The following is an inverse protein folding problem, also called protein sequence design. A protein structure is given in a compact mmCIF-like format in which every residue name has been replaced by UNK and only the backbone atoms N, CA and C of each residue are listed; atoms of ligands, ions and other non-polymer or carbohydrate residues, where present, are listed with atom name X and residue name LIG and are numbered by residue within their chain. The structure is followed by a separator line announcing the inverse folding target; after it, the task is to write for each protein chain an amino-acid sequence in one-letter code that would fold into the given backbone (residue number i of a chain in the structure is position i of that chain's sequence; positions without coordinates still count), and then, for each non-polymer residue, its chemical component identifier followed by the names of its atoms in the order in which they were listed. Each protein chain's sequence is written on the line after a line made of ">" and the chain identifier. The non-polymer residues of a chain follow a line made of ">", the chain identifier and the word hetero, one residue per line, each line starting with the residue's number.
data_IF_856954976096
#
_entry.id   IF_856954976096
#
_cell.length_a   1.000
_cell.length_b   1.000
_cell.length_c   1.000
_cell.angle_alpha   90.00
_cell.angle_beta   90.00
_cell.angle_gamma   90.00
#
_symmetry.space_group_name_H-M   'P 1'
#
loop_
_entity.id
_entity.type
_entity.pdbx_description
1 polymer ?
#
# COMPACT_ATOMS: atom_id res chain seq x y z
N UNK A 1 -21.05 -6.49 38.44
CA UNK A 1 -20.16 -5.92 37.67
C UNK A 1 -19.87 -7.26 36.42
N UNK A 2 -20.19 -6.99 35.19
CA UNK A 2 -20.62 -8.12 34.22
C UNK A 2 -18.98 -8.28 33.89
N UNK A 3 -18.35 -9.58 33.75
CA UNK A 3 -17.30 -9.94 33.03
C UNK A 3 -17.38 -9.88 31.66
N UNK A 4 -18.75 -8.89 30.70
CA UNK A 4 -18.04 -8.43 29.74
C UNK A 4 -17.95 -6.96 29.80
N UNK A 5 -17.67 -6.50 30.52
CA UNK A 5 -17.04 -4.94 30.39
C UNK A 5 -15.89 -4.98 31.05
N UNK A 6 -15.18 -5.86 31.50
CA UNK A 6 -13.94 -6.25 31.87
C UNK A 6 -13.15 -6.64 30.49
N UNK A 7 -13.46 -7.74 30.02
CA UNK A 7 -12.91 -7.72 28.34
C UNK A 7 -12.88 -7.13 27.39
N UNK A 8 -13.57 -6.02 27.03
CA UNK A 8 -14.01 -4.95 26.44
C UNK A 8 -12.80 -3.91 27.08
N UNK A 9 -12.92 -3.47 28.11
CA UNK A 9 -11.72 -2.53 28.28
C UNK A 9 -10.38 -3.45 28.43
N UNK A 10 -9.99 -4.35 28.66
CA UNK A 10 -9.00 -5.05 28.23
C UNK A 10 -8.52 -5.32 27.02
N UNK A 11 -9.20 -5.62 25.91
CA UNK A 11 -8.81 -5.26 24.25
C UNK A 11 -8.74 -3.81 24.04
N UNK A 12 -9.05 -2.67 24.39
CA UNK A 12 -8.84 -1.55 24.28
C UNK A 12 -7.77 -1.27 24.73
N UNK A 13 -7.33 -1.65 26.33
CA UNK A 13 -6.19 -1.31 26.85
C UNK A 13 -4.99 -1.87 26.74
N UNK A 14 -4.95 -3.07 25.47
CA UNK A 14 -3.74 -4.15 25.01
C UNK A 14 -3.91 -3.01 23.60
N UNK A 15 -4.70 -2.75 23.22
CA UNK A 15 -4.68 -1.97 21.87
C UNK A 15 -3.50 -0.67 21.82
N UNK A 16 -4.12 0.00 23.14
CA UNK A 16 -3.09 0.96 23.78
C UNK A 16 -1.36 0.91 23.91
N UNK A 17 -1.40 -0.25 24.28
CA UNK A 17 -0.23 -1.02 24.55
C UNK A 17 0.84 -1.64 23.60
N UNK A 18 0.06 -1.81 22.53
CA UNK A 18 0.87 -2.36 21.38
C UNK A 18 1.85 -1.19 20.36
N UNK A 19 2.71 -1.50 20.18
CA UNK A 19 3.74 -0.75 19.06
C UNK A 19 2.79 -0.49 17.57
N UNK A 20 3.26 0.32 16.87
CA UNK A 20 2.96 0.16 15.04
C UNK A 20 3.27 -0.93 14.70
N UNK A 21 3.96 -1.74 14.65
CA UNK A 21 4.35 -2.97 14.12
C UNK A 21 3.67 -4.26 14.79
N UNK A 22 3.32 -4.02 15.84
CA UNK A 22 2.31 -5.20 16.39
C UNK A 22 1.00 -5.26 15.93
N UNK A 23 0.64 -3.92 15.92
CA UNK A 23 -0.71 -3.44 15.37
C UNK A 23 -1.06 -3.89 14.11
N UNK A 24 0.04 -3.74 12.93
CA UNK A 24 0.03 -4.02 11.93
C UNK A 24 0.61 -5.64 11.59
N UNK A 25 0.95 -6.00 12.64
CA UNK A 25 1.20 -7.62 12.58
C UNK A 25 0.20 -8.57 12.37
N UNK A 26 -0.74 -7.98 13.42
CA UNK A 26 -1.66 -8.51 14.29
C UNK A 26 -3.05 -8.69 12.73
N UNK A 27 -3.23 -6.90 12.32
CA UNK A 27 -3.97 -6.80 11.21
C UNK A 27 -3.68 -7.80 9.84
N UNK A 28 -2.35 -8.05 9.44
CA UNK A 28 -1.84 -8.50 8.86
C UNK A 28 -2.47 -10.60 8.57
N UNK A 29 -2.15 -10.61 10.18
CA UNK A 29 -2.64 -12.01 10.42
C UNK A 29 -3.79 -12.22 10.17
N UNK A 30 -4.63 -10.88 10.44
CA UNK A 30 -6.36 -11.15 10.56
C UNK A 30 -6.90 -11.32 9.00
N UNK A 31 -5.96 -10.62 8.19
CA UNK A 31 -6.21 -10.35 6.45
C UNK A 31 -6.13 -11.90 6.16
N UNK A 32 -4.89 -12.30 6.22
CA UNK A 32 -4.30 -13.71 6.20
C UNK A 32 -5.28 -15.10 6.79
N UNK A 33 -5.46 -14.78 7.68
CA UNK A 33 -6.51 -16.15 8.45
C UNK A 33 -5.67 -17.42 8.91
N UNK A 34 -4.28 -16.97 9.62
CA UNK A 34 -3.77 -17.52 10.39
C UNK A 34 -2.28 -16.80 10.44
N UNK A 35 -1.50 -17.50 11.25
CA UNK A 35 -0.25 -17.36 11.78
C UNK A 35 1.06 -16.84 10.60
N UNK A 36 1.59 -15.86 10.83
CA UNK A 36 2.13 -15.39 9.80
C UNK A 36 3.45 -16.31 9.92
N UNK A 37 4.21 -17.39 8.75
CA UNK A 37 5.19 -17.63 9.01
C UNK A 37 6.38 -16.70 8.14
N UNK A 38 7.94 -16.74 8.61
CA UNK A 38 8.38 -15.51 8.43
C UNK A 38 9.51 -16.31 6.95
N UNK A 39 8.29 -17.02 5.90
CA UNK A 39 9.19 -17.64 4.82
C UNK A 39 9.51 -16.43 3.81
N UNK A 40 10.71 -15.65 3.41
CA UNK A 40 11.07 -14.36 3.15
C UNK A 40 11.11 -15.48 1.13
N UNK A 41 10.88 -16.67 1.04
CA UNK A 41 11.54 -17.11 -0.18
C UNK A 41 10.30 -16.94 -1.53
N UNK A 42 9.53 -16.56 -1.03
CA UNK A 42 8.32 -16.43 -2.06
C UNK A 42 7.68 -15.21 -1.29
N UNK A 43 8.42 -13.67 -2.02
CA UNK A 43 7.68 -12.88 -1.89
C UNK A 43 6.40 -12.57 -3.03
N UNK A 44 6.16 -12.87 -3.52
CA UNK A 44 4.74 -13.15 -4.03
C UNK A 44 3.76 -13.39 -3.55
N UNK A 45 4.20 -14.37 -2.68
CA UNK A 45 3.06 -15.02 -1.39
C UNK A 45 3.21 -14.50 -0.19
N UNK A 46 3.74 -13.74 -0.03
CA UNK A 46 4.51 -12.88 1.60
C UNK A 46 3.29 -12.09 2.03
N UNK A 47 2.33 -12.91 2.86
CA UNK A 47 1.76 -12.29 3.55
C UNK A 47 1.64 -10.75 3.58
N UNK A 48 2.31 -10.13 4.36
CA UNK A 48 2.49 -8.19 4.19
C UNK A 48 2.52 -7.69 2.62
N UNK A 49 2.98 -8.87 1.81
CA UNK A 49 3.07 -7.94 0.31
C UNK A 49 1.63 -8.18 -0.15
N UNK A 50 0.88 -9.40 0.17
CA UNK A 50 -0.60 -9.59 -0.17
C UNK A 50 -1.32 -8.79 0.33
N UNK A 51 -1.04 -8.69 1.55
CA UNK A 51 -2.15 -7.14 2.43
C UNK A 51 -2.04 -5.85 2.03
N UNK A 52 -0.59 -5.65 1.48
CA UNK A 52 -0.43 -4.07 0.01
C UNK A 52 -1.49 -4.22 -0.64
N UNK A 53 -1.63 -4.80 -1.46
CA UNK A 53 -2.50 -5.15 -2.60
C UNK A 53 -3.98 -5.20 -2.18
N UNK A 54 -4.57 -6.06 -1.19
CA UNK A 54 -5.60 -5.68 -0.55
C UNK A 54 -6.32 -4.58 0.01
N UNK A 55 -5.16 -3.86 0.91
CA UNK A 55 -5.39 -2.48 1.34
C UNK A 55 -5.93 -1.52 0.31
N UNK A 56 -5.01 -1.83 -0.78
CA UNK A 56 -4.89 -0.99 -1.93
C UNK A 56 -6.14 -1.01 -2.53
N UNK A 57 -6.83 -2.06 -2.94
CA UNK A 57 -7.89 -2.51 -3.82
C UNK A 57 -9.15 -2.24 -2.62
N UNK A 58 -9.03 -2.23 -1.62
CA UNK A 58 -10.30 -1.55 -0.61
C UNK A 58 -10.06 -0.37 -0.41
N UNK A 59 -9.75 0.08 -0.97
CA UNK A 59 -9.10 1.91 -0.87
C UNK A 59 -8.24 2.25 0.21
N UNK A 60 -7.65 1.34 0.99
CA UNK A 60 -7.06 1.97 2.31
C UNK A 60 -5.47 2.26 2.42
N UNK A 61 -5.52 3.20 1.61
CA UNK A 61 -4.36 3.82 0.70
C UNK A 61 -3.25 3.51 2.37
N UNK A 62 -3.62 4.18 3.14
CA UNK A 62 -2.73 4.25 4.08
C UNK A 62 -2.20 3.30 4.78
N UNK A 63 -3.23 2.10 5.23
CA UNK A 63 -2.99 0.91 5.37
C UNK A 63 -1.96 0.50 4.87
N UNK A 64 -2.04 0.03 3.41
CA UNK A 64 -1.22 -0.44 2.11
C UNK A 64 -0.12 0.15 2.41
N UNK A 65 0.29 1.29 2.73
CA UNK A 65 1.84 2.37 2.83
C UNK A 65 2.04 1.62 4.03
N UNK A 66 1.46 1.54 5.49
CA UNK A 66 1.77 1.50 6.89
C UNK A 66 2.45 -0.47 6.48
N UNK A 67 1.38 -1.47 5.92
CA UNK A 67 1.77 -2.40 6.13
C UNK A 67 3.50 -2.99 5.39
N UNK A 68 3.18 -1.94 4.28
CA UNK A 68 4.64 -2.43 3.26
C UNK A 68 5.54 -1.89 3.40
N UNK A 69 5.74 -0.75 4.54
CA UNK A 69 6.63 -0.13 5.24
C UNK A 69 7.65 -1.25 6.28
N UNK A 70 6.31 -1.87 6.55
CA UNK A 70 6.73 -2.96 7.96
C UNK A 70 7.68 -3.93 7.48
N UNK A 71 7.18 -4.42 5.99
CA UNK A 71 7.92 -5.40 5.22
C UNK A 71 9.31 -4.72 4.80
N UNK A 72 9.41 -3.49 4.08
CA UNK A 72 10.41 -2.88 3.44
C UNK A 72 11.54 -2.54 4.32
N UNK A 73 11.21 -2.30 5.98
CA UNK A 73 12.18 -2.06 6.96
C UNK A 73 13.20 -3.39 7.09
N UNK A 74 12.36 -4.50 7.02
CA UNK A 74 13.52 -5.71 7.20
C UNK A 74 14.13 -6.53 5.71
N UNK A 75 13.80 -5.70 4.99
CA UNK A 75 14.04 -5.95 3.69
C UNK A 75 15.63 -6.20 3.11
N UNK A 76 15.81 -6.52 1.98
CA UNK A 76 17.34 -6.59 1.62
C UNK A 76 17.54 -5.39 0.53
N UNK A 77 18.70 -4.55 0.79
CA UNK A 77 19.22 -3.59 -0.35
C UNK A 77 18.84 -4.44 -1.84
N UNK A 78 18.54 -5.04 -2.21
CA UNK A 78 18.27 -5.56 -3.51
C UNK A 78 17.07 -5.15 -4.07
N UNK A 79 15.70 -5.09 -3.33
CA UNK A 79 14.78 -5.45 -3.78
C UNK A 79 14.20 -3.59 -3.22
N UNK A 80 15.01 -2.86 -2.54
CA UNK A 80 14.71 -1.93 -1.64
C UNK A 80 13.86 -0.79 -2.28
N UNK A 81 14.36 -0.44 -3.33
CA UNK A 81 14.16 0.84 -4.21
C UNK A 81 12.72 0.22 -4.77
N UNK A 82 12.30 -1.10 -5.10
CA UNK A 82 11.20 -1.75 -5.49
C UNK A 82 9.96 -1.57 -4.60
N UNK A 83 9.60 -1.96 -3.05
CA UNK A 83 9.18 -1.54 -1.94
C UNK A 83 9.28 -0.24 -1.55
N UNK A 84 10.03 0.64 -1.81
CA UNK A 84 9.95 1.86 -1.67
C UNK A 84 9.18 2.63 -2.54
N UNK A 85 9.27 2.51 -4.00
CA UNK A 85 8.49 2.76 -5.13
C UNK A 85 6.56 2.37 -4.72
N UNK A 86 6.42 1.46 -4.44
CA UNK A 86 5.11 0.58 -3.94
C UNK A 86 4.51 2.09 -2.80
N UNK A 87 5.42 1.97 -1.91
CA UNK A 87 5.24 2.53 -0.25
C UNK A 87 4.73 4.14 -0.91
N UNK A 88 5.41 4.57 -1.64
CA UNK A 88 5.56 6.10 -2.28
C UNK A 88 3.83 6.15 -2.82
N UNK A 89 3.91 5.25 -3.93
CA UNK A 89 2.32 5.14 -4.72
C UNK A 89 1.14 5.24 -3.67
N UNK A 90 1.13 4.32 -2.81
CA UNK A 90 -0.01 4.31 -1.79
C UNK A 90 0.27 6.00 -1.23
N UNK A 91 1.44 6.07 -0.75
CA UNK A 91 1.32 7.75 -0.18
C UNK A 91 0.81 8.66 -1.10
N UNK A 92 0.96 8.74 -2.28
CA UNK A 92 0.93 9.54 -3.45
C UNK A 92 -1.21 9.59 -3.50
N UNK A 93 -1.70 8.38 -3.21
CA UNK A 93 -3.15 7.94 -3.55
C UNK A 93 -3.84 8.67 -2.03
N UNK A 94 -3.06 8.11 -0.50
CA UNK A 94 -3.37 9.20 0.49
C UNK A 94 -3.64 10.55 0.20
N UNK A 95 -2.63 11.31 -0.38
CA UNK A 95 -2.76 12.43 -0.40
C UNK A 95 -4.17 12.94 -1.76
N UNK A 96 -4.53 12.17 -2.52
CA UNK A 96 -5.97 12.74 -3.33
C UNK A 96 -6.54 12.10 -2.88
N UNK A 97 -7.15 10.50 -2.16
CA UNK A 97 -8.07 10.66 -0.91
C UNK A 97 -8.56 11.53 -0.02
N UNK A 98 -7.74 11.99 0.45
CA UNK A 98 -7.54 13.33 1.54
C UNK A 98 -7.94 14.39 0.85
N UNK A 99 -7.76 14.84 -0.23
CA UNK A 99 -8.11 15.98 -1.09
C UNK A 99 -9.20 15.61 -1.15
N UNK A 100 -9.78 14.73 -1.73
CA UNK A 100 -10.91 13.94 -2.53
C UNK A 100 -12.41 14.71 -1.22
N UNK A 101 -11.71 13.55 -0.20
CA UNK A 101 -12.59 13.96 1.24
C UNK A 101 -12.73 15.44 2.12
N UNK A 102 -12.18 16.12 1.82
CA UNK A 102 -11.51 17.50 2.21
C UNK A 102 -11.22 18.94 1.26
N UNK A 103 -11.61 18.45 0.18
CA UNK A 103 -11.14 19.95 -0.78
C UNK A 103 -11.14 21.49 0.11
N UNK A 104 -11.78 21.64 0.52
CA UNK A 104 -11.85 22.82 1.51
C UNK A 104 -10.75 23.22 2.16
N UNK A 105 -10.88 22.45 3.08
CA UNK A 105 -8.95 22.34 4.13
C UNK A 105 -7.85 22.46 4.09
N UNK A 106 -7.45 23.90 4.86
CA UNK A 106 -6.60 24.17 4.49
C UNK A 106 -4.89 23.71 4.20
N UNK A 107 -5.10 23.03 5.13
CA UNK A 107 -3.64 21.64 4.81
C UNK A 107 -4.73 20.32 3.56
N UNK A 108 -6.08 19.94 3.73
CA UNK A 108 -5.98 18.34 2.46
C UNK A 108 -6.11 19.13 1.78
N UNK A 109 -6.72 20.93 1.15
CA UNK A 109 -7.30 20.83 -0.43
C UNK A 109 -5.50 21.08 -1.14
N UNK A 110 -4.51 21.23 -0.57
CA UNK A 110 -3.20 21.49 -1.27
C UNK A 110 -2.60 20.11 -1.30
N UNK A 111 -3.20 18.94 -1.50
CA UNK A 111 -2.15 18.01 -1.60
C UNK A 111 -2.23 16.89 -2.84
N UNK A 112 -2.89 18.12 -4.06
CA UNK A 112 -2.12 17.82 -5.22
C UNK A 112 -0.96 17.96 -5.98
N UNK A 113 0.30 18.92 -5.35
CA UNK A 113 1.82 18.97 -5.72
C UNK A 113 2.55 17.69 -4.55
N UNK A 114 1.95 17.39 -3.77
CA UNK A 114 2.56 16.57 -2.87
C UNK A 114 2.52 15.21 -3.43
N UNK A 115 1.44 14.78 -4.35
CA UNK A 115 0.48 13.76 -4.87
C UNK A 115 1.24 13.50 -5.87
N UNK A 116 1.75 14.45 -7.10
CA UNK A 116 2.45 14.31 -7.89
C UNK A 116 3.81 14.29 -7.63
N UNK A 117 4.79 14.58 -6.90
CA UNK A 117 5.69 14.29 -6.21
C UNK A 117 5.94 12.86 -6.19
N UNK A 118 4.82 12.40 -5.46
CA UNK A 118 5.53 11.06 -5.01
C UNK A 118 4.75 9.90 -6.22
N UNK A 119 4.21 10.32 -7.11
CA UNK A 119 3.95 9.47 -8.50
C UNK A 119 5.20 9.32 -8.86
N UNK A 120 5.95 10.56 -8.85
CA UNK A 120 7.07 10.57 -9.96
C UNK A 120 8.31 9.67 -9.41
N UNK A 121 8.39 10.04 -7.99
CA UNK A 121 9.29 9.24 -7.21
C UNK A 121 9.20 7.75 -7.34
N UNK A 122 8.00 7.00 -7.16
CA UNK A 122 7.30 5.85 -7.40
C UNK A 122 8.10 5.24 -8.71
N UNK A 123 7.28 6.34 -9.15
CA UNK A 123 7.69 5.69 -11.24
C UNK A 123 9.57 5.22 -11.46
N UNK A 124 10.08 6.47 -10.79
CA UNK A 124 11.50 6.01 -10.94
C UNK A 124 12.14 5.01 -10.21
N UNK A 125 11.72 4.30 -9.11
CA UNK A 125 11.71 3.54 -8.30
C UNK A 125 11.78 2.34 -8.59
N UNK A 126 10.29 2.32 -9.19
CA UNK A 126 9.80 0.88 -9.83
C UNK A 126 10.41 0.80 -11.49
N UNK A 127 10.52 1.57 -12.19
CA UNK A 127 10.73 1.53 -13.72
C UNK A 127 12.01 0.31 -13.55
N UNK A 128 13.16 0.67 -13.46
CA UNK A 128 14.31 -0.88 -13.24
C UNK A 128 13.40 -2.35 -12.38
N UNK A 129 12.35 -2.50 -12.58
CA UNK A 129 11.60 -3.67 -12.38
C UNK A 129 10.53 -4.12 -13.05
N UNK A 130 10.65 -3.28 -14.50
CA UNK A 130 9.57 -4.11 -15.70
C UNK A 130 9.94 -4.91 -16.26
N UNK A 131 9.19 -5.59 -16.87
CA UNK A 131 7.59 -5.14 -17.20
C UNK A 131 6.84 -6.15 -15.89
N UNK A 132 7.55 -6.79 -14.96
CA UNK A 132 6.87 -7.96 -13.96
C UNK A 132 7.97 -8.07 -12.83
N UNK A 133 7.70 -7.60 -11.59
CA UNK A 133 8.36 -8.25 -10.81
C UNK A 133 7.36 -8.62 -9.72
N UNK A 134 7.92 -9.90 -8.71
CA UNK A 134 7.15 -10.82 -7.36
C UNK A 134 5.43 -10.23 -7.75
N UNK A 135 5.42 -11.04 -9.24
CA UNK A 135 3.81 -11.15 -9.69
C UNK A 135 2.76 -10.09 -9.97
N UNK A 136 3.66 -9.07 -9.76
CA UNK A 136 2.65 -7.33 -10.34
C UNK A 136 3.50 -6.79 -11.35
N UNK A 137 2.11 -6.82 -12.11
CA UNK A 137 2.58 -6.13 -13.74
C UNK A 137 3.29 -4.45 -13.29
N UNK A 138 4.80 -4.62 -13.28
CA UNK A 138 5.28 -3.48 -12.98
C UNK A 138 5.05 -2.26 -14.17
N UNK A 139 5.67 -2.35 -15.64
CA UNK A 139 4.86 -1.34 -16.67
C UNK A 139 3.50 -0.61 -16.00
N UNK A 140 2.41 -1.81 -16.07
CA UNK A 140 1.17 -1.11 -15.99
C UNK A 140 0.96 -0.13 -14.85
N UNK A 141 1.43 -0.73 -13.97
CA UNK A 141 1.93 0.37 -12.35
C UNK A 141 2.39 1.77 -12.80
N UNK A 142 3.33 1.51 -13.54
CA UNK A 142 4.21 3.08 -14.06
C UNK A 142 3.51 3.70 -14.97
N UNK A 143 2.75 3.19 -15.69
CA UNK A 143 1.97 4.08 -16.93
C UNK A 143 0.54 4.49 -16.14
N UNK A 144 0.29 4.00 -15.17
CA UNK A 144 -1.11 4.32 -13.63
C UNK A 144 -0.37 5.63 -13.23
N UNK A 145 0.84 5.51 -12.72
CA UNK A 145 0.99 6.72 -11.85
C UNK A 145 1.50 7.61 -12.47
N UNK A 146 2.08 7.93 -13.86
CA UNK A 146 2.37 8.71 -15.24
C UNK A 146 1.13 9.40 -15.05
N UNK A 147 0.06 8.52 -15.54
CA UNK A 147 -1.48 9.23 -16.50
C UNK A 147 -1.94 10.14 -14.80
N UNK A 148 -1.95 9.37 -14.15
CA UNK A 148 -2.19 10.49 -12.81
C UNK A 148 -1.47 11.91 -12.16
N UNK A 149 0.06 11.77 -12.73
CA UNK A 149 0.68 12.96 -12.27
C UNK A 149 0.20 13.64 -13.40
N UNK A 150 0.53 13.19 -14.54
CA UNK A 150 -0.07 14.07 -16.38
C UNK A 150 -1.27 14.47 -15.91
N UNK A 151 -2.22 14.33 -15.50
CA UNK A 151 -4.00 15.10 -15.15
C UNK A 151 -3.84 15.68 -14.62
N UNK A 152 -3.15 15.61 -13.38
CA UNK A 152 -2.90 16.92 -12.22
C UNK A 152 -2.45 17.88 -12.87
N UNK A 153 -1.61 17.78 -13.50
CA UNK A 153 0.01 19.08 -13.97
C UNK A 153 -0.92 19.37 -15.25
N UNK A 154 -1.74 19.05 -16.54
CA UNK A 154 -2.20 19.26 -16.92
C UNK A 154 -3.96 20.32 -16.57
N UNK A 155 -3.80 20.06 -15.56
CA UNK A 155 -5.16 20.55 -14.87
C UNK A 155 -4.64 21.80 -14.21
N UNK A 156 -3.77 22.24 -14.23
CA UNK A 156 -3.17 23.07 -13.25
C UNK A 156 -3.16 22.91 -12.01
N UNK A 157 -2.98 21.80 -10.89
CA UNK A 157 -3.08 21.58 -9.86
C UNK A 157 -4.33 21.40 -9.55
N UNK A 158 -5.57 22.02 -10.16
CA UNK A 158 -6.75 21.95 -10.31
C UNK A 158 -7.88 20.31 -9.73
N UNK A 159 -7.29 19.90 -10.83
CA UNK A 159 -8.38 18.61 -10.84
C UNK A 159 -7.96 17.31 -9.74
N UNK A 160 -8.53 16.82 -8.69
CA UNK A 160 -8.46 15.28 -8.66
C UNK A 160 -9.20 14.05 -9.13
N UNK A 161 -8.09 13.40 -10.63
CA UNK A 161 -8.52 12.64 -11.13
C UNK A 161 -8.74 10.79 -10.34
N UNK A 162 -8.73 11.11 -8.85
CA UNK A 162 -9.17 9.68 -8.18
C UNK A 162 -10.22 10.32 -7.69
N UNK A 163 -11.61 9.48 -7.67
CA UNK A 163 -12.71 9.17 -7.09
C UNK A 163 -12.89 7.97 -6.15
N UNK A 164 -13.53 7.14 -5.10
CA UNK A 164 -14.02 6.37 -4.85
C UNK A 164 -14.54 5.30 -6.09
N UNK A 165 -15.16 5.83 -7.14
CA UNK A 165 -15.92 4.76 -7.99
C UNK A 165 -14.77 4.54 -9.40
N UNK A 166 -13.95 5.67 -9.46
CA UNK A 166 -12.37 5.22 -10.28
C UNK A 166 -11.22 4.74 -9.31
N UNK A 167 -10.91 4.59 -8.38
CA UNK A 167 -10.14 4.30 -7.91
C UNK A 167 -9.21 2.49 -8.54
N UNK A 168 -8.12 2.57 -8.90
CA UNK A 168 -7.57 1.68 -9.39
C UNK A 168 -7.24 0.96 -8.17
N UNK A 169 -7.31 -0.03 -9.55
CA UNK A 169 -6.79 -2.03 -8.94
C UNK A 169 -5.83 -2.39 -8.92
N UNK A 170 -5.03 -2.94 -8.56
CA UNK A 170 -3.86 -3.43 -8.76
C UNK A 170 -3.83 -5.45 -8.50
N UNK A 171 -3.51 -5.52 -9.38
CA UNK A 171 -3.77 -7.36 -9.47
C UNK A 171 -2.01 -7.91 -9.58
N UNK A 172 -2.07 -9.08 -8.55
CA UNK A 172 -0.62 -9.52 -8.39
C UNK A 172 -0.68 -10.95 -8.43
N UNK A 173 -0.28 -11.72 -9.87
CA UNK A 173 -0.35 -13.28 -9.81
C UNK A 173 0.58 -13.50 -8.84
N UNK A 174 0.00 -15.27 -8.24
CA UNK A 174 0.37 -15.97 -7.75
C UNK A 174 1.41 -16.33 -8.42
N UNK A 175 2.63 -16.65 -8.00
CA UNK A 175 4.09 -17.35 -8.71
C UNK A 175 3.45 -18.87 -7.73
N UNK A 176 2.81 -20.20 -8.76
CA UNK A 176 3.02 -20.97 -8.58
C UNK A 176 4.20 -21.57 -8.53
N UNK A 177 5.10 -22.35 -7.37
CA UNK A 177 6.39 -23.23 -7.78
C UNK A 177 5.84 -24.34 -8.85
N UNK A 178 6.36 -24.03 -9.75
CA UNK A 178 6.76 -25.37 -11.31
C UNK A 178 7.00 -26.46 -10.44
N UNK A 179 5.89 -27.60 -10.63
CA UNK A 179 6.02 -28.85 -10.10
C UNK A 179 7.28 -29.58 -10.50
N UNK A 180 7.88 -30.20 -10.12
CA UNK A 180 9.10 -30.71 -10.87
C UNK A 180 8.70 -31.75 -10.88
N UNK A 181 8.81 -31.66 -13.20
CA UNK A 181 8.48 -32.68 -13.39
C UNK A 181 7.82 -31.91 -14.99
N UNK A 182 7.69 -31.04 -14.92
CA UNK A 182 7.58 -30.32 -16.90
C UNK A 182 9.05 -30.35 -17.74
#
# INVERSE_FOLDING_TARGET
>A
MSWWFAHYLSCEQIKRSMTKGERISQFVAELAGGDVGPDEKDMANHPFYRAFFRCWNEQRYYEAHDVLEQLWLKTKPRDADYFKGLIQAAGAFVHLQKRFEQPSHAKHGRRLPPAVRLFRLAERNLSNFTPRHYGLDVAALCELLQKYADQIVASDYETNPWSPQTAPKLEVGSVHPKRPGD
#
